data_IF_831998688425
#
_entry.id   IF_831998688425
#
_cell.length_a   1.000
_cell.length_b   1.000
_cell.length_c   1.000
_cell.angle_alpha   90.00
_cell.angle_beta   90.00
_cell.angle_gamma   90.00
#
_symmetry.space_group_name_H-M   'P 1'
#
loop_
_entity.id
_entity.type
_entity.pdbx_description
1 polymer ?
#
# COMPACT_ATOMS: atom_id res chain seq x y z
N UNK A 1 -11.45 -0.80 -9.32
CA UNK A 1 -10.40 -1.57 -9.20
C UNK A 1 -10.77 -2.66 -9.48
N UNK A 2 -10.23 -3.67 -9.32
CA UNK A 2 -10.63 -5.46 -9.90
C UNK A 2 -9.71 -5.80 -9.10
N UNK A 3 -10.24 -7.84 -8.77
CA UNK A 3 -9.06 -8.82 -8.13
C UNK A 3 -8.95 -9.76 -9.36
N UNK A 4 -8.27 -9.91 -10.22
CA UNK A 4 -8.58 -11.17 -11.33
C UNK A 4 -7.79 -12.64 -10.46
N UNK A 5 -8.18 -14.10 -10.44
CA UNK A 5 -7.72 -14.66 -10.14
C UNK A 5 -7.49 -15.48 -11.07
N UNK A 6 -6.71 -17.09 -11.12
CA UNK A 6 -7.15 -18.04 -11.68
C UNK A 6 -7.67 -19.39 -10.61
N UNK A 7 -7.86 -19.02 -9.44
CA UNK A 7 -8.57 -19.77 -8.83
C UNK A 7 -10.22 -19.39 -8.66
N UNK A 8 -11.41 -19.81 -7.87
CA UNK A 8 -12.39 -19.75 -7.50
C UNK A 8 -12.42 -18.26 -6.58
N UNK A 9 -13.10 -17.19 -6.77
CA UNK A 9 -12.93 -16.17 -5.83
C UNK A 9 -14.40 -16.06 -5.56
N UNK A 10 -14.37 -16.17 -3.73
CA UNK A 10 -15.65 -16.04 -3.07
C UNK A 10 -16.03 -14.54 -2.61
N UNK A 11 -16.96 -14.18 -2.79
CA UNK A 11 -17.75 -12.97 -2.39
C UNK A 11 -17.36 -12.78 -0.70
N UNK A 12 -16.54 -11.71 -0.72
CA UNK A 12 -16.88 -10.72 0.67
C UNK A 12 -16.77 -9.38 0.92
N UNK A 13 -17.21 -9.04 1.64
CA UNK A 13 -17.54 -7.41 2.05
C UNK A 13 -16.21 -6.97 1.91
N UNK A 14 -16.24 -5.65 1.66
CA UNK A 14 -15.10 -4.87 1.65
C UNK A 14 -15.07 -4.30 3.25
N UNK A 15 -14.01 -4.06 3.50
CA UNK A 15 -13.81 -3.94 5.21
C UNK A 15 -14.29 -2.48 5.47
N UNK A 16 -14.77 -1.55 4.76
CA UNK A 16 -15.35 -0.35 4.91
C UNK A 16 -15.66 0.18 3.15
N UNK A 17 -15.98 1.17 2.82
CA UNK A 17 -16.71 1.90 1.85
C UNK A 17 -16.17 3.74 1.84
N UNK A 18 -15.83 4.19 1.02
CA UNK A 18 -15.82 5.57 0.53
C UNK A 18 -16.32 6.22 1.26
N UNK A 19 -16.42 7.34 2.39
CA UNK A 19 -17.43 8.56 2.26
C UNK A 19 -17.97 9.17 1.36
N UNK A 20 -17.28 9.25 0.37
CA UNK A 20 -17.60 9.96 -1.30
C UNK A 20 -18.28 9.09 -1.99
N UNK A 21 -18.59 7.95 -1.34
CA UNK A 21 -19.16 7.23 -2.31
C UNK A 21 -18.48 6.32 -3.53
N UNK A 22 -16.81 6.84 -3.74
CA UNK A 22 -16.37 6.47 -4.97
C UNK A 22 -15.83 5.34 -4.83
N UNK A 23 -15.53 4.21 -5.66
CA UNK A 23 -15.63 2.33 -5.86
C UNK A 23 -14.13 2.40 -5.50
N UNK A 24 -13.89 2.75 -4.49
CA UNK A 24 -12.46 2.96 -4.12
C UNK A 24 -11.51 1.15 -3.16
N UNK A 25 -12.69 0.32 -3.00
CA UNK A 25 -12.27 -0.76 -1.99
C UNK A 25 -12.77 -2.07 -2.83
N UNK A 26 -12.34 -2.64 -3.21
CA UNK A 26 -13.03 -4.14 -3.45
C UNK A 26 -12.51 -5.26 -2.79
N UNK A 27 -12.76 -6.43 -2.73
CA UNK A 27 -12.50 -7.48 -1.87
C UNK A 27 -12.90 -9.25 -2.14
N UNK A 28 -12.13 -9.54 -1.96
CA UNK A 28 -12.36 -11.26 -2.27
C UNK A 28 -12.04 -12.15 -1.73
N UNK A 29 -12.25 -13.31 -1.29
CA UNK A 29 -11.52 -14.72 -0.87
C UNK A 29 -11.22 -15.32 -2.02
N UNK A 30 -9.51 -15.97 -1.95
CA UNK A 30 -9.21 -17.11 -3.09
C UNK A 30 -8.28 -18.25 -1.94
N UNK A 31 -8.96 -19.34 -2.36
CA UNK A 31 -7.97 -20.43 -1.67
C UNK A 31 -7.52 -20.11 -0.35
N UNK A 32 -9.03 -19.46 0.90
CA UNK A 32 -9.11 -19.46 2.45
C UNK A 32 -8.34 -17.74 2.61
N UNK A 33 -7.92 -16.96 1.72
CA UNK A 33 -6.83 -15.68 2.01
C UNK A 33 -7.96 -15.15 1.98
N UNK A 34 -8.74 -13.89 2.32
CA UNK A 34 -9.14 -12.61 2.24
C UNK A 34 -8.24 -11.83 2.00
N UNK A 35 -8.49 -11.45 0.70
CA UNK A 35 -7.70 -10.07 -0.19
C UNK A 35 -8.68 -8.78 0.10
N UNK A 36 -8.31 -7.54 0.10
CA UNK A 36 -8.81 -6.27 0.37
C UNK A 36 -8.22 -5.20 -0.17
N UNK A 37 -8.73 -4.86 -1.34
CA UNK A 37 -7.74 -4.17 -2.85
C UNK A 37 -8.08 -2.63 -2.74
N UNK A 38 -7.46 -1.73 -1.99
CA UNK A 38 -7.89 -0.73 -1.70
C UNK A 38 -7.21 0.70 -2.38
N UNK A 39 -7.34 1.75 -3.49
CA UNK A 39 -7.15 3.06 -3.53
C UNK A 39 -7.75 4.04 -3.16
N UNK A 40 -6.19 4.28 -1.64
CA UNK A 40 -6.61 5.27 -0.87
C UNK A 40 -6.49 6.91 -1.76
N UNK A 41 -7.16 7.75 -1.15
CA UNK A 41 -7.20 8.88 -2.27
C UNK A 41 -5.38 9.52 -1.91
N UNK A 42 -5.32 10.29 -3.03
CA UNK A 42 -4.12 11.06 -3.50
C UNK A 42 -3.39 12.05 -2.75
N UNK A 43 -4.66 12.77 -1.77
CA UNK A 43 -4.56 13.98 -1.01
C UNK A 43 -4.87 14.92 -1.57
N UNK A 44 -4.19 15.44 -2.43
CA UNK A 44 -4.19 16.69 -3.36
C UNK A 44 -2.73 17.44 -2.70
N UNK A 45 -2.64 18.60 -3.28
CA UNK A 45 -1.48 18.90 -3.47
C UNK A 45 -0.80 19.55 -2.08
N UNK A 46 -1.98 20.24 -1.13
CA UNK A 46 -1.46 20.92 0.10
C UNK A 46 -1.88 19.87 1.43
N UNK A 47 -0.13 19.63 2.15
CA UNK A 47 -0.98 18.76 3.51
C UNK A 47 -1.78 19.60 4.65
N UNK A 48 -2.90 20.17 4.48
CA UNK A 48 -3.31 21.04 5.37
C UNK A 48 -5.08 19.91 5.37
N UNK A 49 -5.28 19.38 6.69
CA UNK A 49 -6.74 18.49 6.71
C UNK A 49 -7.80 20.38 6.68
N UNK A 50 -7.77 20.70 7.51
CA UNK A 50 -8.86 22.10 7.05
C UNK A 50 -8.73 22.92 5.75
N UNK A 51 -7.80 22.99 5.30
CA UNK A 51 -8.22 24.17 4.34
C UNK A 51 -7.84 23.31 2.58
N UNK A 52 -7.54 21.99 2.57
CA UNK A 52 -7.71 21.07 1.74
C UNK A 52 -8.70 19.47 2.05
N UNK A 53 -10.01 19.45 1.23
CA UNK A 53 -10.47 18.38 1.96
C UNK A 53 -10.12 17.38 1.01
N UNK A 54 -9.34 17.07 -0.31
CA UNK A 54 -8.98 16.19 -0.48
C UNK A 54 -8.02 15.20 0.63
N UNK A 55 -7.10 16.14 1.39
CA UNK A 55 -6.30 15.91 2.25
C UNK A 55 -7.34 15.05 3.56
N UNK A 56 -8.05 16.10 3.77
CA UNK A 56 -9.08 15.71 4.69
C UNK A 56 -9.58 14.13 3.91
N UNK A 57 -10.20 13.75 3.29
CA UNK A 57 -11.11 12.51 3.08
C UNK A 57 -9.73 11.65 3.08
N UNK A 58 -8.51 12.25 2.17
CA UNK A 58 -7.75 10.69 2.94
C UNK A 58 -7.30 10.13 4.06
N UNK A 59 -7.12 11.18 4.97
CA UNK A 59 -6.76 10.94 6.30
C UNK A 59 -8.06 10.38 6.93
N UNK A 60 -9.26 10.63 6.72
CA UNK A 60 -10.32 10.19 6.86
C UNK A 60 -10.56 8.60 6.39
N UNK A 61 -9.96 7.95 5.07
CA UNK A 61 -10.27 7.08 4.85
C UNK A 61 -8.85 6.12 5.75
N UNK A 62 -7.82 6.33 6.12
CA UNK A 62 -7.12 5.93 7.12
C UNK A 62 -7.74 5.39 8.41
N UNK A 63 -8.62 6.14 9.03
CA UNK A 63 -9.42 6.32 10.45
C UNK A 63 -10.47 5.70 10.09
N UNK A 64 -11.06 5.52 9.37
CA UNK A 64 -12.10 4.42 8.51
C UNK A 64 -11.59 3.05 8.74
N UNK A 65 -10.25 3.30 7.75
CA UNK A 65 -9.54 1.48 7.79
C UNK A 65 -8.96 1.13 8.92
N UNK A 66 -8.40 1.89 9.64
CA UNK A 66 -7.75 1.42 10.96
C UNK A 66 -9.21 0.96 12.09
N UNK A 67 -10.38 1.67 12.38
CA UNK A 67 -10.84 1.62 12.82
C UNK A 67 -11.85 -0.25 12.08
N UNK A 68 -12.11 -0.21 11.42
CA UNK A 68 -12.42 -1.66 10.69
C UNK A 68 -11.17 -2.92 11.18
N UNK A 69 -10.44 -2.90 10.70
CA UNK A 69 -9.14 -3.55 10.97
C UNK A 69 -9.00 -4.30 12.57
N UNK A 70 -9.19 -3.07 13.51
CA UNK A 70 -9.56 -3.04 14.76
C UNK A 70 -10.08 -4.07 15.44
N UNK A 71 -11.12 -4.37 14.38
CA UNK A 71 -12.57 -5.10 14.86
C UNK A 71 -12.03 -6.82 14.25
N UNK A 72 -10.37 -6.74 13.73
CA UNK A 72 -10.46 -8.43 13.29
C UNK A 72 -9.44 -8.76 14.02
N UNK A 73 -9.52 -10.62 13.89
CA UNK A 73 -8.84 -11.19 14.52
C UNK A 73 -7.46 -10.96 13.65
N UNK A 74 -6.09 -11.11 14.09
CA UNK A 74 -4.98 -10.95 13.95
C UNK A 74 -4.70 -12.53 13.00
N UNK A 75 -4.83 -13.27 13.51
CA UNK A 75 -5.53 -14.80 12.74
C UNK A 75 -6.07 -15.03 11.75
N UNK A 76 -6.80 -13.92 11.64
CA UNK A 76 -7.71 -14.21 10.28
C UNK A 76 -6.34 -14.12 8.61
N UNK A 77 -6.69 -15.03 8.04
CA UNK A 77 -5.47 -14.75 7.05
C UNK A 77 -5.99 -13.80 5.84
N UNK A 78 -5.80 -13.14 6.57
CA UNK A 78 -6.42 -11.20 5.51
C UNK A 78 -4.57 -10.60 4.93
N UNK A 79 -5.22 -9.90 3.65
CA UNK A 79 -4.50 -9.34 2.73
C UNK A 79 -5.11 -8.09 2.66
N UNK A 80 -3.97 -6.86 3.43
CA UNK A 80 -4.43 -5.45 2.82
C UNK A 80 -3.46 -5.03 1.49
N UNK A 81 -4.40 -4.93 0.39
CA UNK A 81 -3.22 -4.53 -0.67
C UNK A 81 -3.38 -3.51 -1.64
N UNK A 82 -2.53 -2.63 -2.20
CA UNK A 82 -2.93 -2.15 -3.41
C UNK A 82 -2.33 -0.46 -3.16
N UNK A 83 -2.62 0.50 -4.22
CA UNK A 83 -2.12 2.27 -3.90
C UNK A 83 -2.72 2.86 -2.74
N UNK A 84 -2.08 2.38 -1.53
CA UNK A 84 -2.28 3.62 -0.35
C UNK A 84 -1.74 4.83 -0.53
N UNK A 85 -1.19 5.35 -1.39
CA UNK A 85 -0.69 6.58 -1.56
C UNK A 85 -0.11 7.37 -0.24
N UNK A 86 0.70 6.43 0.35
CA UNK A 86 1.79 6.92 1.65
C UNK A 86 2.70 5.97 0.93
N UNK A 87 4.04 7.00 1.62
CA UNK A 87 5.20 6.57 1.85
C UNK A 87 5.67 6.26 3.31
N UNK A 88 5.79 5.37 3.63
CA UNK A 88 5.87 5.55 5.18
C UNK A 88 7.51 5.45 5.56
N UNK A 89 8.73 4.99 4.81
CA UNK A 89 10.04 4.71 5.73
C UNK A 89 10.26 5.95 4.80
N UNK A 90 11.94 5.94 5.26
CA UNK A 90 12.64 6.92 4.81
C UNK A 90 13.34 6.93 3.86
N UNK A 91 13.00 5.39 3.57
CA UNK A 91 13.72 4.84 2.20
C UNK A 91 12.24 4.72 1.16
N UNK A 92 11.40 4.51 1.87
CA UNK A 92 10.23 4.44 0.40
C UNK A 92 9.88 6.07 0.01
N UNK A 93 11.13 6.80 0.09
CA UNK A 93 11.32 8.07 -0.90
C UNK A 93 12.54 8.63 -1.40
N UNK A 94 12.58 9.42 -2.52
CA UNK A 94 13.59 9.56 -2.91
C UNK A 94 14.70 10.71 -1.88
N UNK A 95 14.24 11.33 -0.81
CA UNK A 95 14.60 11.89 -0.25
C UNK A 95 13.69 12.64 0.87
N UNK A 96 13.70 11.54 2.04
CA UNK A 96 12.67 11.98 3.30
C UNK A 96 12.99 13.67 3.92
N UNK A 97 13.99 14.24 3.96
CA UNK A 97 13.86 15.53 4.09
C UNK A 97 13.62 16.58 3.40
N UNK A 98 13.34 16.74 2.36
CA UNK A 98 11.89 17.23 1.17
C UNK A 98 10.70 16.98 1.05
N UNK A 99 10.78 15.90 1.24
CA UNK A 99 9.45 14.92 0.89
C UNK A 99 8.31 14.88 1.99
N UNK A 100 8.96 15.55 3.66
CA UNK A 100 8.44 15.48 4.74
C UNK A 100 7.18 16.87 4.58
N UNK A 101 7.66 17.74 3.59
CA UNK A 101 6.19 18.98 3.73
C UNK A 101 5.75 18.35 2.44
N UNK A 102 5.22 17.28 1.39
CA UNK A 102 5.09 16.92 0.30
C UNK A 102 3.98 16.03 0.64
N UNK A 103 2.75 16.16 0.40
CA UNK A 103 1.91 14.96 0.35
C UNK A 103 1.96 13.54 -0.21
N UNK A 104 1.70 12.35 0.51
CA UNK A 104 2.17 11.40 0.57
C UNK A 104 3.16 10.75 1.39
N UNK A 105 3.98 12.02 2.43
CA UNK A 105 5.09 11.56 2.98
C UNK A 105 4.83 12.29 4.39
N UNK A 106 3.91 13.36 4.52
CA UNK A 106 3.83 13.62 5.81
C UNK A 106 3.95 13.30 7.23
N UNK A 107 4.47 14.27 8.34
CA UNK A 107 4.06 13.28 9.58
C UNK A 107 2.56 13.03 9.87
N UNK A 108 1.63 13.71 9.56
CA UNK A 108 -0.04 13.06 9.74
C UNK A 108 -0.27 11.80 8.49
N UNK A 109 0.12 11.80 7.37
CA UNK A 109 0.12 10.66 6.66
C UNK A 109 0.95 9.29 7.25
N UNK A 110 2.13 9.74 7.66
CA UNK A 110 3.24 8.67 8.31
C UNK A 110 2.46 8.11 9.98
N UNK A 111 1.91 8.66 10.56
CA UNK A 111 1.52 8.45 11.86
C UNK A 111 0.04 7.87 11.85
N UNK A 112 -0.82 8.34 10.37
CA UNK A 112 -2.20 7.47 10.16
C UNK A 112 -2.17 6.23 9.42
N UNK A 113 -0.77 6.01 8.58
CA UNK A 113 -0.32 4.75 7.89
C UNK A 113 -0.14 3.70 9.25
N UNK A 114 1.00 4.27 10.67
CA UNK A 114 1.82 3.47 11.47
C UNK A 114 0.17 3.29 12.12
N UNK A 115 -0.53 3.79 12.41
CA UNK A 115 -1.28 3.56 13.42
C UNK A 115 -2.52 2.40 12.52
N UNK A 116 -2.65 2.23 11.38
CA UNK A 116 -3.52 1.40 10.67
C UNK A 116 -2.50 0.14 10.76
N UNK A 117 -1.21 -0.08 10.42
CA UNK A 117 -0.35 -1.66 10.62
C UNK A 117 -0.14 -1.76 11.89
N UNK A 118 -0.55 -1.38 12.89
CA UNK A 118 0.03 -1.13 14.46
C UNK A 118 -1.43 -1.92 14.92
N UNK A 119 -2.78 -1.47 14.14
CA UNK A 119 -4.09 -1.72 14.75
C UNK A 119 -4.36 -3.14 14.44
N UNK A 120 -3.57 -3.73 13.21
CA UNK A 120 -3.58 -5.44 13.73
C UNK A 120 -2.27 -6.13 13.42
N UNK A 121 -1.17 -5.43 13.61
CA UNK A 121 0.11 -5.88 13.37
C UNK A 121 0.29 -6.74 11.96
N UNK A 122 0.23 -5.87 11.16
CA UNK A 122 0.33 -6.27 9.54
C UNK A 122 1.90 -6.31 9.35
N UNK A 123 2.30 -7.10 8.88
CA UNK A 123 3.45 -7.33 8.12
C UNK A 123 3.66 -6.74 7.06
N UNK A 124 4.63 -5.82 6.61
CA UNK A 124 4.66 -5.13 5.13
C UNK A 124 5.55 -6.18 4.09
N UNK A 125 5.10 -6.89 3.31
CA UNK A 125 5.87 -7.75 2.82
C UNK A 125 6.98 -7.56 2.10
N UNK A 126 6.68 -6.24 0.95
CA UNK A 126 8.04 -5.66 0.45
C UNK A 126 8.63 -5.32 0.87
N UNK A 127 8.62 -4.37 1.74
CA UNK A 127 9.61 -3.76 3.15
C UNK A 127 10.62 -5.14 3.91
N UNK A 128 9.82 -6.04 4.31
CA UNK A 128 10.74 -7.32 5.01
C UNK A 128 11.46 -8.24 3.87
N UNK A 129 11.05 -7.94 2.18
CA UNK A 129 11.73 -8.77 1.53
C UNK A 129 12.79 -7.99 1.63
N UNK A 130 13.10 -6.25 1.03
CA UNK A 130 13.99 -5.40 1.48
C UNK A 130 14.45 -4.49 2.34
N UNK A 131 15.08 -4.78 3.52
CA UNK A 131 15.20 -4.02 4.55
C UNK A 131 15.84 -2.92 4.39
N UNK A 132 15.92 -2.12 5.50
CA UNK A 132 16.24 -0.85 5.38
C UNK A 132 18.17 -1.30 5.46
N UNK A 133 18.63 -0.43 5.25
CA UNK A 133 18.46 0.98 4.77
C UNK A 133 18.35 0.84 3.18
N UNK A 134 17.86 -0.24 2.23
CA UNK A 134 17.30 0.35 0.94
C UNK A 134 16.07 0.79 0.66
N UNK A 135 16.73 1.29 -0.66
CA UNK A 135 15.79 2.47 -0.83
C UNK A 135 14.28 1.22 -1.56
N UNK A 136 13.46 1.57 -1.54
CA UNK A 136 12.04 0.93 -1.95
C UNK A 136 11.28 1.86 -2.64
N UNK A 137 10.81 1.29 -4.14
CA UNK A 137 10.38 2.44 -5.39
C UNK A 137 9.03 1.22 -6.01
N UNK A 138 7.58 2.09 -5.80
CA UNK A 138 6.69 1.39 -6.84
C UNK A 138 6.17 2.36 -8.25
N UNK A 139 6.66 3.85 -7.53
CA UNK A 139 6.16 4.87 -7.87
C UNK A 139 7.53 5.89 -9.05
N UNK A 140 6.81 6.31 -10.06
CA UNK A 140 7.79 7.51 -10.51
C UNK A 140 6.94 8.66 -11.39
N UNK A 141 7.11 9.46 -11.09
CA UNK A 141 6.64 10.61 -11.90
C UNK A 141 6.83 10.81 -13.61
N UNK A 142 6.03 10.44 -14.35
CA UNK A 142 6.31 10.71 -15.48
C UNK A 142 6.70 12.09 -16.02
N UNK A 143 7.02 12.73 -15.23
CA UNK A 143 7.69 14.54 -15.31
C UNK A 143 9.36 14.15 -15.47
N UNK A 144 9.74 13.35 -15.19
CA UNK A 144 10.77 12.00 -15.14
C UNK A 144 11.26 11.96 -16.63
N UNK A 145 12.44 12.60 -17.45
CA UNK A 145 12.38 11.89 -19.00
C UNK A 145 13.17 10.52 -18.97
N UNK A 146 14.04 10.31 -17.48
CA UNK A 146 14.77 8.82 -18.17
C UNK A 146 14.53 9.16 -16.11
N UNK A 147 13.60 8.29 -15.84
CA UNK A 147 13.40 7.73 -13.96
C UNK A 147 14.12 7.37 -13.46
N UNK A 148 14.91 6.18 -14.01
CA UNK A 148 16.49 5.55 -14.01
C UNK A 148 17.11 6.75 -13.14
N UNK A 149 17.35 7.22 -14.11
CA UNK A 149 18.58 8.45 -13.80
C UNK A 149 17.95 9.51 -12.65
N UNK A 150 16.97 9.90 -12.62
CA UNK A 150 16.73 10.73 -11.52
C UNK A 150 16.54 10.02 -9.98
N UNK A 151 15.46 8.77 -10.59
CA UNK A 151 15.20 7.65 -9.09
C UNK A 151 14.65 8.57 -8.46
N UNK A 152 13.65 9.81 -8.98
CA UNK A 152 12.81 10.20 -7.66
C UNK A 152 11.74 9.17 -7.71
N UNK A 153 11.76 8.24 -7.05
CA UNK A 153 10.47 7.52 -6.54
C UNK A 153 9.91 7.54 -5.33
N UNK A 154 9.21 6.72 -5.02
CA UNK A 154 7.84 6.39 -4.07
C UNK A 154 7.43 5.18 -3.81
N UNK A 155 7.64 4.48 -2.74
CA UNK A 155 6.90 3.52 -2.66
C UNK A 155 4.90 4.08 -2.15
N UNK A 156 4.52 3.53 -3.28
CA UNK A 156 3.54 3.94 -2.82
C UNK A 156 1.90 2.57 -2.80
N UNK A 157 2.56 1.60 -3.51
CA UNK A 157 1.70 0.50 -3.66
C UNK A 157 2.46 -0.67 -2.58
N UNK A 158 1.44 -0.92 -1.96
CA UNK A 158 2.01 -2.31 -0.48
C UNK A 158 0.61 -3.34 -0.60
N UNK A 159 1.42 -4.50 -0.05
CA UNK A 159 1.04 -5.69 0.07
C UNK A 159 1.76 -6.15 1.65
N UNK A 160 0.18 -5.77 2.67
CA UNK A 160 0.28 -6.09 4.08
C UNK A 160 -0.35 -7.21 4.54
N UNK A 161 0.20 -8.01 4.68
CA UNK A 161 -0.50 -9.35 5.66
C UNK A 161 -0.73 -9.09 6.98
N UNK A 162 -1.51 -9.89 7.58
CA UNK A 162 -2.12 -10.51 8.74
C UNK A 162 -0.68 -11.47 9.39
N UNK A 163 -0.82 -11.22 10.95
CA UNK A 163 0.17 -12.30 11.01
C UNK A 163 -0.48 -13.96 10.96
N UNK A 164 -1.70 -14.15 10.68
CA UNK A 164 -2.45 -15.21 10.25
C UNK A 164 -1.59 -15.98 9.45
N UNK A 165 -1.32 -14.90 8.38
CA UNK A 165 -0.21 -15.54 7.00
C UNK A 165 1.17 -15.37 7.67
N UNK A 166 1.61 -15.29 8.77
CA UNK A 166 2.97 -15.00 8.49
C UNK A 166 3.64 -16.16 8.12
N UNK A 167 3.18 -17.43 8.63
CA UNK A 167 4.36 -18.69 8.21
C UNK A 167 3.91 -18.80 6.61
N UNK A 168 2.72 -18.48 6.10
CA UNK A 168 2.61 -18.71 4.65
C UNK A 168 3.94 -17.33 3.92
N UNK A 169 4.03 -16.48 4.64
CA UNK A 169 4.49 -15.50 3.85
C UNK A 169 6.48 -15.35 4.00
N UNK A 170 6.33 -15.83 4.81
CA UNK A 170 8.18 -15.92 5.97
C UNK A 170 8.83 -17.65 5.64
N UNK A 171 9.20 -17.23 4.67
CA UNK A 171 9.92 -18.61 4.64
C UNK A 171 11.56 -19.36 5.12
N UNK A 172 12.01 -20.09 5.74
CA UNK A 172 13.38 -20.09 6.28
C UNK A 172 13.70 -18.50 6.53
N UNK A 173 13.10 -17.83 7.11
CA UNK A 173 13.47 -16.61 7.64
C UNK A 173 13.17 -15.34 6.54
N UNK A 174 12.79 -15.27 5.23
CA UNK A 174 12.69 -14.50 4.02
C UNK A 174 11.21 -14.80 3.92
N UNK A 175 11.11 -13.38 3.08
CA UNK A 175 10.03 -13.22 2.27
C UNK A 175 10.24 -12.82 0.76
N UNK A 176 9.59 -13.38 0.18
CA UNK A 176 10.00 -13.44 -1.60
C UNK A 176 8.48 -12.11 -2.17
N UNK A 177 9.23 -10.96 -2.18
CA UNK A 177 8.41 -10.21 -2.49
C UNK A 177 9.22 -8.88 -3.57
N UNK A 178 8.94 -8.42 -4.84
CA UNK A 178 9.56 -7.85 -5.80
C UNK A 178 8.73 -6.66 -6.37
N UNK A 179 9.24 -5.20 -6.27
CA UNK A 179 8.83 -4.55 -7.20
C UNK A 179 9.59 -4.54 -8.97
N UNK A 180 8.58 -4.68 -10.17
CA UNK A 180 8.98 -4.98 -11.08
C UNK A 180 9.14 -3.47 -11.61
N UNK A 181 10.04 -2.98 -11.64
CA UNK A 181 10.50 -1.52 -12.13
C UNK A 181 11.25 -1.69 -13.53
N UNK A 182 11.44 -2.83 -14.23
CA UNK A 182 11.86 -3.04 -15.24
C UNK A 182 10.49 -2.57 -16.43
N UNK A 183 9.43 -2.85 -15.81
CA UNK A 183 7.71 -2.47 -16.75
C UNK A 183 7.62 -1.18 -17.40
N UNK A 184 8.73 -0.45 -16.43
CA UNK A 184 8.47 0.93 -16.56
C UNK A 184 9.22 1.82 -17.57
N UNK A 185 10.21 0.73 -18.42
CA UNK A 185 10.81 0.91 -19.41
C UNK A 185 10.28 0.59 -20.89
N UNK A 186 9.09 -0.16 -20.50
CA UNK A 186 7.99 -0.54 -21.90
C UNK A 186 7.13 0.54 -22.88
N UNK A 187 6.63 0.38 -24.15
CA UNK A 187 6.18 1.42 -24.41
C UNK A 187 4.74 1.67 -23.60
N UNK A 188 4.79 3.18 -23.78
CA UNK A 188 3.44 3.66 -22.60
C UNK A 188 3.33 2.97 -21.27
N UNK A 189 4.57 2.72 -20.88
CA UNK A 189 4.20 2.26 -19.34
C UNK A 189 3.33 3.31 -18.24
N UNK A 190 2.78 2.44 -17.63
CA UNK A 190 2.58 3.06 -16.12
C UNK A 190 3.49 3.86 -15.56
N UNK A 191 2.97 4.87 -14.75
CA UNK A 191 3.95 5.57 -13.53
C UNK A 191 3.58 4.74 -12.43
N UNK A 192 3.49 3.58 -12.07
CA UNK A 192 3.62 2.25 -11.40
C UNK A 192 4.21 1.30 -11.68
N UNK A 193 4.95 0.96 -10.95
CA UNK A 193 5.68 -0.91 -11.23
C UNK A 193 5.01 -1.94 -9.99
N UNK A 194 4.56 -2.97 -11.13
CA UNK A 194 4.13 -3.82 -10.31
C UNK A 194 4.81 -4.31 -9.31
N UNK A 195 3.72 -5.03 -8.16
CA UNK A 195 4.47 -5.60 -6.72
C UNK A 195 3.72 -6.44 -6.16
N UNK A 196 4.97 -8.04 -6.20
CA UNK A 196 4.43 -9.12 -5.70
C UNK A 196 5.09 -9.48 -4.88
N UNK A 197 4.08 -10.69 -4.16
CA UNK A 197 4.34 -11.33 -2.55
C UNK A 197 4.23 -12.45 -2.80
N UNK A 198 4.83 -13.50 -2.74
CA UNK A 198 4.82 -15.25 -2.75
C UNK A 198 4.03 -15.32 -1.34
N UNK A 199 3.26 -16.26 -1.13
CA UNK A 199 2.43 -16.99 -0.37
C UNK A 199 2.32 -18.51 -0.56
N UNK A 200 2.75 -19.00 0.43
CA UNK A 200 2.06 -20.40 0.13
C UNK A 200 1.22 -20.77 1.57
N UNK A 201 -0.26 -20.69 0.60
CA UNK A 201 -1.64 -21.33 1.55
C UNK A 201 -1.78 -22.38 0.85
#
# INVERSE_FOLDING_TARGET
MAIASRLPIEDVPTLMTCREGHARCVAGKVAGVEIQNFYIPAGGDTPDRVANPKFDHKLDFYETLTAALKLRDPKDPLIVTGDLNIAPGENDVWSHRQMLKVVSHTPPELAAFDAMVQSMKLLDLPRLATPEPEKLFSWWSYRAADFRKSNRGLRLDHILASPGLQNAAIRDGKVSSRVHDDVREWERPSDHAPVTADLQV
#
